data_IF_112205867699
#
_entry.id   IF_112205867699
#
_cell.length_a   1.000
_cell.length_b   1.000
_cell.length_c   1.000
_cell.angle_alpha   90.00
_cell.angle_beta   90.00
_cell.angle_gamma   90.00
#
_symmetry.space_group_name_H-M   'P 1'
#
loop_
_entity.id
_entity.type
_entity.pdbx_description
1 polymer ?
#
# COMPACT_ATOMS: atom_id res chain seq x y z
N UNK A 1 -31.19 9.38 16.78
CA UNK A 1 -29.11 9.00 16.32
C UNK A 1 -29.19 8.33 14.81
N UNK A 2 -28.79 9.63 13.76
CA UNK A 2 -28.81 9.11 12.34
C UNK A 2 -27.28 7.56 12.40
N UNK A 3 -27.52 6.39 12.06
CA UNK A 3 -26.38 5.46 12.25
C UNK A 3 -25.31 6.27 10.98
N UNK A 4 -24.09 6.25 11.28
CA UNK A 4 -23.33 6.69 10.21
C UNK A 4 -22.83 5.84 9.88
N UNK A 5 -22.95 4.70 8.45
CA UNK A 5 -22.01 3.95 7.74
C UNK A 5 -20.68 3.60 7.76
N UNK A 6 -19.97 2.68 7.46
CA UNK A 6 -18.84 2.78 7.91
C UNK A 6 -17.90 3.70 6.72
N UNK A 7 -18.04 3.93 5.44
CA UNK A 7 -17.84 4.46 4.20
C UNK A 7 -17.83 6.06 5.11
N UNK A 8 -19.09 6.23 5.48
CA UNK A 8 -19.04 7.65 6.46
C UNK A 8 -18.25 7.80 7.16
N UNK A 9 -18.41 6.95 8.23
CA UNK A 9 -17.42 7.14 9.51
C UNK A 9 -15.54 7.50 9.10
N UNK A 10 -15.61 6.48 7.77
CA UNK A 10 -13.72 6.80 7.43
C UNK A 10 -13.76 8.49 6.34
N UNK A 11 -14.69 8.91 5.92
CA UNK A 11 -14.90 9.99 5.40
C UNK A 11 -14.87 11.05 6.73
N UNK A 12 -15.30 10.73 7.91
CA UNK A 12 -15.39 11.91 8.59
C UNK A 12 -13.48 11.98 9.62
N UNK A 13 -12.93 10.86 9.30
CA UNK A 13 -11.47 11.22 10.18
C UNK A 13 -10.38 11.47 8.72
N UNK A 14 -10.84 11.34 7.30
CA UNK A 14 -10.23 11.82 5.99
C UNK A 14 -10.23 13.51 6.38
N UNK A 15 -11.83 13.66 6.74
CA UNK A 15 -11.31 15.32 7.12
C UNK A 15 -11.16 16.13 8.70
N UNK A 16 -10.98 14.67 9.59
CA UNK A 16 -10.02 15.47 10.59
C UNK A 16 -8.91 15.23 10.40
N UNK A 17 -8.00 14.91 9.43
CA UNK A 17 -6.63 14.30 9.29
C UNK A 17 -6.12 15.69 8.34
N UNK A 18 -4.89 16.25 9.31
CA UNK A 18 -4.46 17.65 8.40
C UNK A 18 -4.13 17.44 7.24
N UNK A 19 -4.17 18.47 6.70
CA UNK A 19 -3.20 18.61 4.79
C UNK A 19 -4.56 18.35 4.05
N UNK A 20 -3.92 18.62 2.70
CA UNK A 20 -4.78 17.89 1.54
C UNK A 20 -4.87 16.96 0.69
N UNK A 21 -6.38 17.16 0.77
CA UNK A 21 -6.79 15.35 0.22
C UNK A 21 -7.72 15.69 -0.81
N UNK A 22 -7.69 14.93 -1.57
CA UNK A 22 -8.91 14.54 -2.87
C UNK A 22 -10.32 14.27 -2.00
N UNK A 23 -11.92 14.68 -2.51
CA UNK A 23 -12.89 13.63 -2.18
C UNK A 23 -13.08 12.88 -2.56
N UNK A 24 -12.77 11.56 -1.99
CA UNK A 24 -12.91 9.80 -2.07
C UNK A 24 -14.41 9.76 -2.37
N UNK A 25 -14.63 8.97 -3.59
CA UNK A 25 -15.79 7.95 -3.23
C UNK A 25 -15.36 7.15 -2.83
N UNK A 26 -16.08 6.59 -1.47
CA UNK A 26 -16.35 5.00 -1.04
C UNK A 26 -16.87 4.20 -1.07
N UNK A 27 -17.10 2.98 -1.10
CA UNK A 27 -17.81 1.65 -1.29
C UNK A 27 -17.10 0.70 -0.37
N UNK A 28 -18.42 0.60 0.57
CA UNK A 28 -18.30 -0.45 1.75
C UNK A 28 -19.02 -2.21 1.42
N UNK A 29 -18.01 -2.43 1.71
CA UNK A 29 -18.31 -4.28 1.30
C UNK A 29 -18.40 -5.11 2.11
N UNK A 30 -19.42 -5.62 2.92
CA UNK A 30 -19.41 -6.65 3.79
C UNK A 30 -18.66 -7.88 4.04
N UNK A 31 -18.90 -8.27 2.77
CA UNK A 31 -17.80 -9.26 2.43
C UNK A 31 -17.90 -9.47 0.91
N UNK A 32 -16.56 -9.81 0.16
CA UNK A 32 -16.57 -10.46 -1.29
C UNK A 32 -15.56 -11.06 -1.90
N UNK A 33 -15.19 -11.22 -2.82
CA UNK A 33 -14.32 -12.14 -3.21
C UNK A 33 -13.01 -11.57 -3.36
N UNK A 34 -12.71 -10.44 -3.77
CA UNK A 34 -11.69 -9.38 -3.84
C UNK A 34 -12.05 -8.10 -3.58
N UNK A 35 -11.86 -6.72 -3.23
CA UNK A 35 -11.37 -5.56 -3.60
C UNK A 35 -11.37 -5.29 -4.72
N UNK A 36 -9.89 -5.41 -5.20
CA UNK A 36 -9.58 -5.62 -6.84
C UNK A 36 -10.74 -5.90 -7.36
N UNK A 37 -11.27 -6.91 -7.92
CA UNK A 37 -12.33 -7.25 -8.46
C UNK A 37 -13.36 -6.18 -8.55
N UNK A 38 -13.57 -5.73 -7.15
CA UNK A 38 -15.05 -4.94 -7.07
C UNK A 38 -14.98 -3.81 -7.55
N UNK A 39 -13.67 -2.86 -7.49
CA UNK A 39 -12.75 -1.91 -8.22
C UNK A 39 -13.10 -2.20 -9.80
N UNK A 40 -12.11 -2.90 -10.20
CA UNK A 40 -12.44 -3.24 -11.58
C UNK A 40 -13.95 -3.23 -11.91
N UNK A 41 -14.91 -4.00 -11.65
CA UNK A 41 -16.38 -3.81 -12.26
C UNK A 41 -16.75 -2.43 -12.12
N UNK A 42 -16.68 -1.82 -11.10
CA UNK A 42 -16.75 -0.59 -11.22
C UNK A 42 -16.12 0.60 -11.58
N UNK A 43 -15.05 0.43 -12.10
CA UNK A 43 -14.57 1.22 -13.39
C UNK A 43 -15.10 1.24 -14.18
N UNK A 44 -14.89 -0.42 -14.86
CA UNK A 44 -15.61 -0.56 -16.35
C UNK A 44 -17.18 -0.07 -16.17
N UNK A 45 -17.79 -0.73 -15.38
CA UNK A 45 -19.36 -0.74 -15.50
C UNK A 45 -19.64 0.61 -15.15
N UNK A 46 -19.29 1.51 -14.49
CA UNK A 46 -20.02 2.86 -13.73
C UNK A 46 -19.67 4.06 -14.94
N UNK A 47 -20.83 5.05 -14.85
CA UNK A 47 -20.43 6.08 -15.39
C UNK A 47 -19.55 7.37 -14.47
N UNK A 48 -18.94 6.59 -13.16
CA UNK A 48 -18.48 7.30 -12.29
C UNK A 48 -17.72 8.49 -13.17
N UNK A 49 -18.29 9.72 -12.99
CA UNK A 49 -17.10 10.62 -13.17
C UNK A 49 -15.69 10.55 -13.23
N UNK A 50 -14.90 10.15 -14.20
CA UNK A 50 -13.57 9.60 -14.47
C UNK A 50 -12.49 10.83 -13.83
N UNK A 51 -12.70 11.34 -13.01
CA UNK A 51 -12.05 12.94 -12.34
C UNK A 51 -12.06 12.58 -10.82
N UNK A 52 -12.52 12.01 -10.14
CA UNK A 52 -12.55 11.28 -8.87
C UNK A 52 -12.13 10.28 -8.34
N UNK A 53 -11.28 10.04 -7.31
CA UNK A 53 -10.70 8.90 -6.49
C UNK A 53 -11.79 8.52 -5.76
N UNK A 54 -11.63 7.11 -6.20
CA UNK A 54 -12.59 5.76 -5.63
C UNK A 54 -11.55 5.04 -4.57
N UNK A 55 -12.35 4.44 -4.02
CA UNK A 55 -11.96 3.01 -3.08
C UNK A 55 -12.95 2.42 -2.81
N UNK A 56 -12.52 1.01 -2.52
CA UNK A 56 -13.54 -0.21 -2.36
C UNK A 56 -13.01 -0.46 -1.21
N UNK A 57 -13.55 -0.49 -0.16
CA UNK A 57 -13.43 -0.90 1.23
C UNK A 57 -14.40 -2.58 1.79
N UNK A 58 -13.16 -3.34 2.22
CA UNK A 58 -14.39 -4.78 2.45
C UNK A 58 -13.59 -4.88 3.96
N UNK A 59 -14.53 -5.79 4.75
CA UNK A 59 -14.76 -5.90 6.04
C UNK A 59 -13.91 -7.05 6.02
N UNK A 60 -14.29 -8.12 5.30
CA UNK A 60 -13.49 -9.10 4.94
C UNK A 60 -13.51 -9.75 3.41
N UNK A 61 -12.31 -10.44 2.91
CA UNK A 61 -12.05 -11.50 1.54
C UNK A 61 -12.39 -12.34 1.57
N UNK A 62 -12.78 -13.56 0.56
CA UNK A 62 -12.84 -14.73 0.81
C UNK A 62 -11.86 -15.26 -0.56
N UNK A 63 -11.36 -14.58 -1.71
CA UNK A 63 -10.01 -14.71 -2.17
C UNK A 63 -9.51 -13.34 -2.39
N UNK A 64 -8.92 -12.64 -1.29
CA UNK A 64 -7.85 -11.67 -1.71
C UNK A 64 -7.47 -12.31 -2.88
N UNK A 65 -6.13 -10.95 -3.48
CA UNK A 65 -5.29 -11.35 -4.11
C UNK A 65 -3.90 -10.50 -3.69
N UNK A 66 -3.03 -11.47 -4.02
CA UNK A 66 -1.50 -11.00 -3.30
C UNK A 66 -0.84 -10.44 -4.79
N UNK A 67 0.39 -10.81 -4.35
CA UNK A 67 1.30 -10.71 -5.79
C UNK A 67 1.68 -12.31 -5.97
N UNK A 68 1.98 -12.12 -7.66
CA UNK A 68 2.22 -13.51 -8.53
C UNK A 68 0.73 -14.88 -7.76
N UNK A 69 -0.06 -14.37 -7.83
CA UNK A 69 -1.43 -14.87 -7.91
C UNK A 69 -1.94 -15.23 -6.67
N UNK A 70 -0.62 -15.23 -5.53
CA UNK A 70 -0.91 -15.70 -4.40
C UNK A 70 -1.57 -15.31 -3.72
N UNK A 71 -2.53 -16.05 -2.56
CA UNK A 71 -3.25 -15.52 -1.84
C UNK A 71 -3.60 -14.89 -0.95
N UNK A 72 -3.77 -13.66 -0.49
CA UNK A 72 -3.95 -12.93 0.51
C UNK A 72 -5.44 -12.96 1.71
N UNK A 73 -4.93 -13.77 2.44
CA UNK A 73 -5.97 -14.13 3.88
C UNK A 73 -6.68 -12.91 4.25
N UNK A 74 -7.36 -12.67 4.25
CA UNK A 74 -8.21 -11.30 4.49
C UNK A 74 -9.48 -11.54 5.54
N UNK A 75 -9.64 -11.96 6.64
CA UNK A 75 -10.62 -12.07 7.68
C UNK A 75 -11.00 -10.59 8.10
N UNK A 76 -12.02 -11.04 9.39
CA UNK A 76 -12.71 -9.66 9.75
C UNK A 76 -11.56 -9.31 10.54
N UNK A 77 -11.59 -7.68 10.61
CA UNK A 77 -10.30 -7.24 11.70
C UNK A 77 -9.35 -6.51 11.28
N UNK A 78 -9.21 -6.63 9.78
CA UNK A 78 -7.71 -5.96 9.26
C UNK A 78 -8.64 -4.98 8.29
N UNK A 79 -7.68 -4.19 7.75
CA UNK A 79 -7.95 -3.32 6.45
C UNK A 79 -7.63 -3.52 5.20
N UNK A 80 -8.21 -4.32 4.34
CA UNK A 80 -8.56 -4.81 3.03
C UNK A 80 -9.48 -3.85 2.04
N UNK A 81 -8.57 -3.11 1.44
CA UNK A 81 -8.81 -1.89 0.56
C UNK A 81 -8.34 -2.04 -1.28
N UNK A 82 -8.93 -1.54 -1.73
CA UNK A 82 -8.59 -1.35 -3.45
C UNK A 82 -8.77 -0.02 -3.63
N UNK A 83 -7.91 1.00 -3.95
CA UNK A 83 -8.20 2.68 -4.66
C UNK A 83 -7.82 2.78 -6.27
N UNK A 84 -8.66 3.62 -6.45
CA UNK A 84 -8.00 4.36 -8.02
C UNK A 84 -8.24 5.63 -7.22
N UNK A 85 -6.85 6.38 -8.15
CA UNK A 85 -6.68 7.76 -8.11
C UNK A 85 -6.75 8.02 -9.82
N UNK A 86 -7.52 9.25 -10.47
CA UNK A 86 -7.22 9.33 -11.77
C UNK A 86 -5.96 10.24 -12.19
N UNK A 87 -5.50 10.10 -12.87
CA UNK A 87 -4.05 10.64 -13.87
C UNK A 87 -4.26 11.46 -14.90
N UNK A 88 -3.45 12.53 -14.61
CA UNK A 88 -4.12 13.66 -15.79
C UNK A 88 -2.57 13.91 -16.21
N UNK A 89 -1.41 13.48 -15.94
CA UNK A 89 -0.19 13.81 -16.27
C UNK A 89 0.44 13.12 -16.96
N UNK A 90 1.33 13.52 -18.12
CA UNK A 90 2.17 12.38 -18.84
C UNK A 90 3.33 12.27 -18.08
N UNK A 91 3.99 12.88 -16.97
CA UNK A 91 5.12 12.96 -16.70
C UNK A 91 4.89 12.02 -15.08
N UNK A 92 4.13 10.97 -15.12
CA UNK A 92 4.05 10.08 -13.31
C UNK A 92 5.47 9.27 -13.91
N UNK A 93 6.15 8.79 -12.81
CA UNK A 93 7.27 8.12 -12.95
C UNK A 93 6.63 6.59 -12.37
N UNK A 94 5.91 6.01 -13.21
CA UNK A 94 5.37 4.63 -12.50
C UNK A 94 5.94 3.85 -12.29
N UNK A 95 7.62 3.84 -12.11
CA UNK A 95 8.38 2.94 -11.93
C UNK A 95 9.11 3.06 -10.41
N UNK A 96 9.07 4.38 -9.95
CA UNK A 96 9.12 4.60 -8.73
C UNK A 96 8.17 4.57 -7.82
N UNK A 97 6.52 4.57 -8.10
CA UNK A 97 5.32 4.64 -7.40
C UNK A 97 5.36 3.44 -6.47
N UNK A 98 5.60 2.27 -6.28
CA UNK A 98 5.97 1.60 -5.14
C UNK A 98 6.58 1.95 -4.18
N UNK A 99 7.68 2.66 -3.94
CA UNK A 99 8.63 3.36 -3.35
C UNK A 99 7.67 4.03 -2.96
N UNK A 100 7.66 5.10 -3.24
CA UNK A 100 6.87 6.28 -2.78
C UNK A 100 5.32 6.55 -1.97
N UNK A 101 4.95 5.17 -2.22
CA UNK A 101 3.78 4.55 -1.62
C UNK A 101 4.03 3.90 -0.27
N UNK A 102 5.22 3.22 -0.33
CA UNK A 102 5.72 2.70 0.41
C UNK A 102 6.78 3.27 1.77
N UNK A 103 7.21 4.55 1.04
CA UNK A 103 7.63 5.94 2.44
C UNK A 103 6.69 6.38 3.04
N UNK A 104 5.58 6.24 2.24
CA UNK A 104 4.68 7.16 2.79
C UNK A 104 3.47 6.34 4.12
N UNK A 105 3.50 5.39 3.43
CA UNK A 105 2.96 4.33 4.72
C UNK A 105 4.23 4.26 6.07
N UNK A 106 5.70 4.17 5.42
CA UNK A 106 6.60 4.16 6.89
C UNK A 106 6.70 5.51 7.90
N UNK A 107 6.22 6.28 6.65
CA UNK A 107 6.13 7.45 7.78
C UNK A 107 4.46 8.03 8.59
N UNK A 108 3.51 7.39 7.91
CA UNK A 108 2.17 7.14 8.47
C UNK A 108 2.28 6.43 9.84
N UNK A 109 3.56 5.58 9.61
CA UNK A 109 3.23 4.76 11.29
C UNK A 109 4.26 5.31 12.19
N UNK A 110 5.73 5.96 11.52
CA UNK A 110 6.26 6.68 12.09
C UNK A 110 5.91 7.84 12.62
N UNK A 111 5.07 8.32 12.63
CA UNK A 111 4.36 9.54 13.03
C UNK A 111 3.31 9.04 14.24
N UNK A 112 3.22 7.60 14.44
CA UNK A 112 2.10 6.96 15.48
C UNK A 112 3.52 6.29 16.46
N UNK A 113 4.45 6.51 16.38
CA UNK A 113 5.64 6.23 16.96
C UNK A 113 5.99 4.62 17.23
N UNK A 114 5.45 4.28 15.51
CA UNK A 114 5.33 2.67 15.03
C UNK A 114 7.39 2.82 13.93
N UNK A 115 7.76 2.14 14.62
CA UNK A 115 9.30 2.05 13.41
C UNK A 115 9.56 0.95 12.66
N UNK A 116 8.85 1.16 11.52
CA UNK A 116 8.65 0.03 10.66
C UNK A 116 9.91 -0.15 10.06
N UNK A 117 10.29 -0.68 8.92
CA UNK A 117 10.81 -0.91 7.68
C UNK A 117 10.14 -1.50 6.13
N UNK A 118 10.44 -0.74 5.15
CA UNK A 118 10.34 -0.88 3.96
C UNK A 118 11.07 -2.44 3.41
N UNK A 119 10.35 -3.36 3.00
CA UNK A 119 10.84 -4.81 2.26
C UNK A 119 10.34 -4.50 0.77
N UNK A 120 11.43 -4.44 0.05
CA UNK A 120 11.81 -3.81 -1.25
C UNK A 120 10.54 -5.57 -2.00
N UNK A 121 9.82 -4.84 -2.90
CA UNK A 121 8.93 -3.17 -3.20
C UNK A 121 8.10 -3.09 -2.49
N UNK A 122 7.08 -3.58 -1.92
CA UNK A 122 5.94 -3.76 -1.51
C UNK A 122 5.16 -3.92 -0.06
N UNK A 123 6.05 -4.03 0.81
CA UNK A 123 5.65 -4.55 2.02
C UNK A 123 6.11 -3.92 3.33
N UNK A 124 5.54 -3.76 4.08
CA UNK A 124 5.97 -2.96 5.46
C UNK A 124 5.96 -3.98 6.32
N UNK A 125 7.40 -3.82 6.77
CA UNK A 125 7.66 -5.20 8.31
C UNK A 125 7.62 -3.93 9.68
N UNK A 126 6.96 -4.60 10.49
CA UNK A 126 7.39 -4.05 12.39
C UNK A 126 8.53 -5.63 12.49
N UNK A 127 10.00 -5.47 12.56
CA UNK A 127 10.86 -6.19 13.13
C UNK A 127 11.45 -7.04 11.73
N UNK A 128 11.03 -8.55 11.81
CA UNK A 128 10.43 -9.63 10.88
C UNK A 128 9.49 -10.28 10.69
N UNK A 129 8.08 -9.44 10.95
CA UNK A 129 7.02 -9.60 10.40
C UNK A 129 6.03 -8.49 9.57
N UNK A 130 5.36 -9.24 8.64
CA UNK A 130 4.82 -8.18 7.58
C UNK A 130 3.23 -7.43 8.39
N UNK A 131 2.95 -6.67 8.22
CA UNK A 131 2.08 -5.61 8.59
C UNK A 131 1.09 -5.38 7.97
N UNK A 132 2.24 -4.90 6.17
CA UNK A 132 1.11 -3.98 5.11
C UNK A 132 1.75 -4.61 3.99
N UNK A 133 0.37 -4.89 3.16
CA UNK A 133 1.38 -5.29 1.79
C UNK A 133 0.39 -5.03 1.03
N UNK A 134 1.14 -4.05 0.04
CA UNK A 134 0.28 -3.31 -1.10
C UNK A 134 0.62 -3.57 -2.66
N UNK A 135 0.04 -3.65 -3.66
CA UNK A 135 0.05 -3.97 -5.02
C UNK A 135 -0.45 -2.43 -5.64
N UNK A 136 0.21 -1.66 -6.06
CA UNK A 136 0.29 -1.08 -7.26
C UNK A 136 0.38 -1.14 -8.35
N UNK A 137 -0.37 -0.65 -9.48
CA UNK A 137 -0.94 -0.54 -10.64
C UNK A 137 -0.86 0.84 -11.26
N UNK A 138 -0.53 0.46 -12.79
CA UNK A 138 -0.96 1.54 -13.56
C UNK A 138 -1.46 0.64 -14.84
N UNK A 139 -3.22 2.05 -14.67
CA UNK A 139 -4.27 1.32 -15.64
C UNK A 139 -3.65 2.18 -17.18
N UNK A 140 -3.88 1.68 -17.85
CA UNK A 140 -3.73 2.71 -19.30
C UNK A 140 -4.89 3.00 -20.47
N UNK A 141 -4.81 3.45 -20.93
CA UNK A 141 -5.81 2.95 -22.76
C UNK A 141 -4.54 3.91 -23.88
N UNK A 142 -4.47 2.85 -24.27
CA UNK A 142 -3.48 2.91 -25.35
C UNK A 142 -2.64 3.68 -24.70
N UNK A 143 -1.40 4.59 -24.96
CA UNK A 143 -0.16 5.28 -24.44
C UNK A 143 -0.70 6.13 -22.95
N UNK A 144 -2.31 6.32 -22.42
CA UNK A 144 -2.07 7.67 -21.69
C UNK A 144 -2.58 6.59 -20.27
N UNK A 145 -2.17 7.15 -19.50
CA UNK A 145 -2.19 6.94 -18.01
C UNK A 145 -3.57 7.47 -17.42
N UNK A 146 -4.42 6.48 -17.01
CA UNK A 146 -5.79 6.58 -16.64
C UNK A 146 -6.18 6.64 -15.32
N UNK A 147 -5.51 5.82 -14.67
CA UNK A 147 -5.79 5.41 -13.23
C UNK A 147 -4.33 4.83 -12.64
N UNK A 148 -3.92 5.15 -11.63
CA UNK A 148 -3.49 4.39 -10.17
C UNK A 148 -4.33 3.65 -9.68
N UNK A 149 -3.73 2.43 -9.70
CA UNK A 149 -4.46 1.55 -8.55
C UNK A 149 -3.63 1.12 -7.57
N UNK A 150 -4.18 0.75 -6.54
CA UNK A 150 -3.39 -0.04 -5.26
C UNK A 150 -4.30 -0.85 -4.91
N UNK A 151 -4.08 -2.18 -4.90
CA UNK A 151 -4.76 -3.11 -3.51
C UNK A 151 -3.57 -2.99 -2.15
N UNK A 152 -4.49 -3.06 -1.36
CA UNK A 152 -3.84 -2.74 -0.17
C UNK A 152 -4.13 -3.44 1.03
N UNK A 153 -3.60 -4.39 2.06
CA UNK A 153 -3.48 -5.44 2.83
C UNK A 153 -2.98 -4.26 4.34
N UNK A 154 -3.76 -4.14 5.50
CA UNK A 154 -3.22 -4.09 6.76
C UNK A 154 -3.71 -4.67 7.86
N UNK A 155 -3.23 -5.63 8.30
CA UNK A 155 -3.76 -6.31 9.87
C UNK A 155 -3.40 -5.52 11.04
N UNK A 156 -4.70 -5.63 11.30
CA UNK A 156 -4.99 -4.43 12.31
C UNK A 156 -5.73 -5.14 13.89
N UNK A 157 -6.85 -5.75 13.45
CA UNK A 157 -6.97 -7.05 14.55
C UNK A 157 -6.95 -7.94 14.82
N UNK A 158 -7.00 -8.57 13.30
CA UNK A 158 -7.30 -9.93 13.08
C UNK A 158 -5.95 -10.70 12.96
N UNK A 159 -6.61 -12.06 13.34
CA UNK A 159 -5.60 -12.99 13.31
C UNK A 159 -4.25 -13.28 12.08
N UNK A 160 -3.60 -13.18 12.35
CA UNK A 160 -2.18 -13.41 11.49
C UNK A 160 -1.48 -14.80 11.20
N UNK A 161 -1.04 -15.21 10.10
CA UNK A 161 0.09 -15.63 10.06
C UNK A 161 1.31 -16.01 10.90
N UNK A 162 1.73 -16.67 10.99
CA UNK A 162 2.97 -17.16 11.42
C UNK A 162 4.23 -15.83 11.25
N UNK A 163 4.39 -15.62 9.96
CA UNK A 163 4.83 -14.19 8.98
C UNK A 163 4.28 -12.70 9.42
N UNK A 164 3.08 -12.69 9.85
CA UNK A 164 2.61 -11.32 9.95
C UNK A 164 2.46 -11.15 11.86
N UNK A 165 2.26 -9.49 11.47
CA UNK A 165 2.02 -8.98 13.03
C UNK A 165 0.78 -8.33 13.03
N UNK A 166 0.15 -7.60 13.57
CA UNK A 166 -1.35 -7.57 13.80
C UNK A 166 -0.91 -5.70 14.53
N UNK A 167 -1.61 -4.80 13.86
CA UNK A 167 -1.44 -3.24 14.71
C UNK A 167 -1.19 -3.33 16.10
N UNK A 168 -2.56 -4.46 16.70
CA UNK A 168 -2.92 -4.74 17.62
C UNK A 168 -1.73 -5.06 18.86
N UNK A 169 -0.69 -6.17 18.40
CA UNK A 169 0.14 -6.93 19.18
C UNK A 169 1.15 -5.64 18.91
N UNK A 170 1.44 -4.93 18.18
CA UNK A 170 2.32 -3.39 18.13
C UNK A 170 2.00 -2.34 18.82
N UNK A 171 0.70 -2.06 19.21
CA UNK A 171 0.04 -1.02 20.16
C UNK A 171 0.11 -1.47 21.51
N UNK A 172 -0.30 -3.12 21.43
CA UNK A 172 -0.62 -3.45 23.20
C UNK A 172 -2.10 -3.14 23.39
N UNK A 173 -2.74 -2.85 22.71
CA UNK A 173 -4.79 -2.78 22.20
C UNK A 173 -5.35 -3.24 21.44
N UNK A 174 -6.34 -3.72 22.33
CA UNK A 174 -7.31 -4.30 21.25
C UNK A 174 -8.33 -2.48 20.69
N UNK A 175 -8.37 -1.59 21.39
CA UNK A 175 -9.07 -0.34 20.80
C UNK A 175 -8.53 0.04 19.83
N UNK A 176 -8.78 0.19 18.97
CA UNK A 176 -8.36 0.57 17.58
C UNK A 176 -8.84 1.04 16.58
N UNK A 177 -9.14 2.18 16.33
CA UNK A 177 -10.22 2.36 14.97
C UNK A 177 -9.77 2.35 13.94
N UNK A 178 -10.64 1.24 12.89
CA UNK A 178 -9.92 0.64 11.97
C UNK A 178 -10.20 1.83 10.47
N UNK A 179 -11.83 2.76 10.99
CA UNK A 179 -11.84 3.82 9.49
C UNK A 179 -10.94 5.28 10.30
N UNK A 180 -9.95 5.07 11.51
CA UNK A 180 -8.92 6.37 11.53
C UNK A 180 -7.94 5.78 10.43
N UNK A 181 -7.80 4.49 10.65
CA UNK A 181 -6.28 3.51 9.80
C UNK A 181 -6.67 3.91 8.71
N UNK A 182 -7.73 3.47 8.33
CA UNK A 182 -8.57 3.46 6.44
C UNK A 182 -7.82 4.59 6.24
N UNK A 183 -8.86 6.11 6.94
CA UNK A 183 -8.31 7.29 6.07
C UNK A 183 -6.59 7.44 6.16
N UNK A 184 -5.93 7.18 7.65
CA UNK A 184 -4.32 7.57 6.90
C UNK A 184 -4.35 6.82 6.00
N UNK A 185 -4.29 5.28 5.67
CA UNK A 185 -3.90 4.99 4.60
C UNK A 185 -4.56 5.51 3.25
N UNK A 186 -5.51 6.08 2.94
CA UNK A 186 -5.98 6.97 1.80
C UNK A 186 -5.43 7.99 1.81
N UNK A 187 -5.05 8.63 3.08
CA UNK A 187 -3.69 10.35 2.98
C UNK A 187 -2.69 9.82 2.68
N UNK A 188 -1.83 8.37 3.12
CA UNK A 188 -0.49 7.84 2.43
C UNK A 188 -0.91 8.13 0.70
N UNK A 189 -1.89 7.36 0.51
CA UNK A 189 -1.58 7.32 -1.01
C UNK A 189 -1.48 8.27 -1.97
N UNK A 190 -2.93 9.16 -1.28
CA UNK A 190 -2.81 11.18 -2.51
C UNK A 190 -1.80 11.28 -1.99
N UNK A 191 -0.38 11.48 -0.49
CA UNK A 191 0.75 11.51 -0.53
C UNK A 191 1.78 10.86 -1.55
N UNK A 192 1.61 9.85 -1.97
CA UNK A 192 2.48 8.82 -2.52
C UNK A 192 2.44 9.88 -3.93
N UNK A 193 1.27 9.76 -4.42
CA UNK A 193 0.99 10.94 -5.65
C UNK A 193 2.07 11.90 -5.74
N UNK A 194 1.83 13.05 -4.78
CA UNK A 194 2.44 13.93 -5.08
C UNK A 194 4.13 14.04 -4.20
N UNK A 195 4.26 12.88 -3.81
CA UNK A 195 5.46 12.32 -3.27
C UNK A 195 6.56 11.74 -4.92
N UNK A 196 5.89 11.56 -5.56
CA UNK A 196 6.21 10.78 -6.55
C UNK A 196 6.85 11.57 -7.67
N UNK A 197 6.64 13.13 -7.80
CA UNK A 197 6.87 13.48 -8.35
C UNK A 197 8.73 14.04 -8.59
N UNK A 198 8.82 13.91 -7.11
CA UNK A 198 10.50 14.19 -6.37
C UNK A 198 10.94 12.97 -6.22
N UNK A 199 11.74 12.50 -7.54
CA UNK A 199 12.33 11.00 -8.08
C UNK A 199 13.29 11.21 -6.63
N UNK A 200 14.35 12.01 -6.76
CA UNK A 200 16.07 11.86 -5.57
C UNK A 200 15.60 11.85 -4.27
N UNK A 201 14.49 12.39 -4.07
CA UNK A 201 13.44 12.67 -2.48
C UNK A 201 13.15 11.05 -2.38
N UNK A 202 12.44 10.31 -3.20
CA UNK A 202 12.14 8.83 -3.14
C UNK A 202 12.81 8.22 -2.94
N UNK A 203 14.03 8.26 -3.76
CA UNK A 203 14.83 7.10 -3.73
C UNK A 203 16.04 7.00 -2.39
N UNK A 204 15.97 8.50 -2.16
CA UNK A 204 16.80 8.53 -0.81
C UNK A 204 16.22 8.35 0.37
N UNK A 205 14.87 8.64 0.28
CA UNK A 205 14.23 7.75 1.58
C UNK A 205 13.87 6.54 1.32
N UNK A 206 13.50 5.90 0.25
CA UNK A 206 13.06 4.30 0.18
C UNK A 206 14.73 3.70 1.27
N UNK A 207 15.74 3.84 0.75
CA UNK A 207 16.83 3.72 1.46
C UNK A 207 17.44 3.88 2.50
N UNK A 208 16.46 5.18 3.14
CA UNK A 208 15.99 5.08 5.07
C UNK A 208 15.73 4.06 5.59
N UNK A 209 14.78 3.49 4.62
CA UNK A 209 13.39 2.62 5.40
C UNK A 209 14.00 1.14 4.72
N UNK A 210 14.63 0.93 4.01
CA UNK A 210 15.06 -0.46 3.04
C UNK A 210 15.29 -0.96 4.14
N UNK A 211 14.82 -2.62 4.43
CA UNK A 211 15.17 -3.61 5.36
C UNK A 211 16.27 -3.90 4.73
N UNK A 212 17.24 -4.62 5.17
CA UNK A 212 18.42 -5.41 4.51
C UNK A 212 18.56 -6.67 5.31
N UNK A 213 17.11 -7.78 5.52
CA UNK A 213 17.29 -8.91 6.40
C UNK A 213 16.90 -9.69 5.21
N UNK A 214 15.99 -9.28 3.91
CA UNK A 214 15.08 -10.27 3.35
C UNK A 214 15.91 -10.31 2.15
N UNK A 215 16.50 -11.26 1.44
CA UNK A 215 17.23 -11.13 -0.05
C UNK A 215 15.53 -11.58 -0.59
N UNK A 216 15.50 -11.42 -2.19
CA UNK A 216 15.05 -11.95 -2.78
C UNK A 216 14.82 -13.36 -3.05
N UNK A 217 13.64 -14.34 -3.17
CA UNK A 217 14.18 -15.18 -3.66
C UNK A 217 15.07 -15.77 -4.67
N UNK A 218 15.59 -16.98 -4.39
CA UNK A 218 16.91 -17.69 -5.31
C UNK A 218 18.41 -16.87 -4.55
N UNK A 219 18.31 -16.11 -3.77
CA UNK A 219 19.50 -15.91 -3.32
C UNK A 219 19.83 -15.76 -1.41
N UNK A 220 21.16 -16.60 -1.67
CA UNK A 220 21.32 -17.09 -0.28
C UNK A 220 21.62 -15.88 0.69
N UNK A 221 21.33 -15.55 1.89
CA UNK A 221 22.01 -14.54 2.71
C UNK A 221 23.43 -15.21 3.19
N UNK A 222 24.04 -16.35 3.45
CA UNK A 222 24.98 -16.54 3.36
C UNK A 222 26.26 -15.88 2.68
N UNK A 223 25.75 -15.52 1.23
CA UNK A 223 26.66 -15.05 0.40
C UNK A 223 26.13 -14.24 -0.75
N UNK A 224 24.74 -12.99 -0.10
CA UNK A 224 24.57 -11.99 -1.31
C UNK A 224 24.12 -11.20 0.17
N UNK A 225 24.06 -9.93 -0.11
CA UNK A 225 23.73 -8.63 0.94
C UNK A 225 22.79 -7.80 -0.15
N UNK A 226 22.08 -7.10 0.38
CA UNK A 226 20.90 -6.09 -0.26
C UNK A 226 22.17 -4.76 -0.09
N UNK A 227 22.26 -4.47 -1.01
CA UNK A 227 23.04 -2.59 -1.03
C UNK A 227 22.30 -1.66 -0.46
N UNK A 228 21.54 -1.40 -1.73
CA UNK A 228 20.19 -0.36 -1.81
C UNK A 228 19.63 -0.58 -3.07
N UNK A 229 18.47 0.34 -2.87
CA UNK A 229 17.80 1.06 -4.51
C UNK A 229 18.76 1.45 -4.99
N UNK A 230 18.56 1.04 -6.24
CA UNK A 230 19.25 2.54 -7.51
C UNK A 230 18.32 3.74 -8.13
N UNK A 231 18.92 4.65 -8.56
CA UNK A 231 18.32 5.70 -9.30
C UNK A 231 16.97 5.13 -10.00
N UNK A 232 17.04 3.90 -10.48
CA UNK A 232 15.49 3.94 -11.16
C UNK A 232 14.32 2.55 -10.78
N UNK A 233 15.05 2.99 -9.12
CA UNK A 233 13.84 2.13 -8.05
C UNK A 233 14.13 0.44 -7.82
N UNK A 234 15.18 0.25 -8.37
CA UNK A 234 15.45 -1.42 -8.71
C UNK A 234 16.34 -1.41 -7.31
N UNK A 235 15.73 -3.27 -7.02
CA UNK A 235 17.52 -3.63 -5.84
C UNK A 235 18.89 -4.10 -6.32
N UNK A 236 19.26 -3.39 -5.60
CA UNK A 236 20.82 -4.18 -5.61
C UNK A 236 21.11 -4.62 -4.43
N UNK A 237 21.80 -5.90 -5.05
CA UNK A 237 22.25 -7.01 -4.28
C UNK A 237 23.91 -7.42 -4.67
N UNK A 238 24.25 -7.19 -3.74
CA UNK A 238 26.02 -7.68 -3.81
C UNK A 238 26.75 -8.77 -3.08
N UNK A 239 27.34 -9.73 -3.75
CA UNK A 239 28.86 -10.46 -3.10
C UNK A 239 29.49 -10.52 -3.59
N UNK A 240 30.72 -10.37 -2.52
CA UNK A 240 31.83 -9.72 -2.97
C UNK A 240 32.05 -8.86 -4.25
N UNK A 241 32.27 -8.90 -5.37
CA UNK A 241 32.87 -7.72 -6.10
C UNK A 241 32.07 -8.03 -7.47
N UNK A 242 30.63 -8.92 -7.05
CA UNK A 242 29.60 -8.95 -7.84
C UNK A 242 28.52 -8.43 -7.67
N UNK A 243 27.81 -7.38 -8.10
CA UNK A 243 26.74 -6.73 -7.92
C UNK A 243 25.50 -6.57 -9.10
N UNK A 244 24.67 -7.53 -7.84
CA UNK A 244 23.35 -7.76 -9.74
C UNK A 244 22.17 -6.44 -9.22
N UNK A 245 21.42 -6.28 -10.18
CA UNK A 245 20.58 -5.94 -10.22
C UNK A 245 18.99 -6.51 -10.47
N UNK A 246 18.27 -6.46 -9.54
CA UNK A 246 16.96 -7.03 -9.22
C UNK A 246 15.82 -6.25 -9.93
N UNK A 247 15.31 -6.91 -11.33
CA UNK A 247 14.32 -5.60 -11.88
C UNK A 247 13.04 -6.71 -11.14
N UNK A 248 11.64 -6.34 -10.94
CA UNK A 248 10.41 -6.60 -10.60
C UNK A 248 10.04 -6.48 -11.63
N UNK A 249 9.36 -7.84 -12.23
CA UNK A 249 7.96 -7.97 -13.02
C UNK A 249 7.23 -7.40 -12.52
#
# INVERSE_FOLDING_TARGET
MKVIGPAARTVFYLKKIQGQYPTWTLHYKIKCKSTEIELTNLLEYSEIKKKQPVAIIAREQFSGVGQDSKTWVSPKGGIWLSAAYPIFSKEFACQIFNLSLGIKLCEMLKKENINVCLKWPNDIFFGSKKLIGFLPRVITRGKEIIYLRVGLGMIVLNYTPSEGISLSKILQTKNINQHYWTAKVLKAFYDAIECNKKKEYVIKSANKFLTKSFLPSGYSPHTWIIKDIDSNGKLRIEKETQLKVIRRF
#
